data_IF_323849910274
#
_entry.id   IF_323849910274
#
_cell.length_a   1.000
_cell.length_b   1.000
_cell.length_c   1.000
_cell.angle_alpha   90.00
_cell.angle_beta   90.00
_cell.angle_gamma   90.00
#
_symmetry.space_group_name_H-M   'P 1'
#
loop_
_entity.id
_entity.type
_entity.pdbx_description
1 polymer ?
#
# COMPACT_ATOMS: atom_id res chain seq x y z
N UNK A 1 -10.12 -6.70 2.25
CA UNK A 1 -10.68 -6.56 0.73
C UNK A 1 -10.46 -8.40 0.22
N UNK A 2 -9.79 -8.80 -0.03
CA UNK A 2 -10.11 -10.18 -0.63
C UNK A 2 -11.31 -10.97 -0.04
N UNK A 3 -11.47 -10.80 1.57
CA UNK A 3 -12.76 -10.91 1.89
C UNK A 3 -14.25 -10.45 2.11
N UNK A 4 -13.80 -9.15 1.63
CA UNK A 4 -15.04 -8.42 1.01
C UNK A 4 -15.27 -8.85 -0.54
N UNK A 5 -14.73 -9.13 -1.18
CA UNK A 5 -14.77 -9.20 -2.25
C UNK A 5 -15.53 -10.92 -2.12
N UNK A 6 -14.47 -11.87 -1.72
CA UNK A 6 -14.93 -13.05 -1.92
C UNK A 6 -16.32 -13.87 -1.07
N UNK A 7 -16.85 -12.79 -0.19
CA UNK A 7 -18.19 -12.34 0.50
C UNK A 7 -19.62 -12.32 -0.63
N UNK A 8 -19.03 -11.56 -1.82
CA UNK A 8 -19.85 -11.27 -3.20
C UNK A 8 -19.95 -12.38 -3.82
N UNK A 9 -19.47 -13.32 -3.27
CA UNK A 9 -19.58 -14.10 -4.69
C UNK A 9 -19.76 -16.16 -3.92
N UNK A 10 -19.44 -15.69 -2.80
CA UNK A 10 -20.01 -17.29 -1.51
C UNK A 10 -20.56 -16.81 -0.53
N UNK A 11 -21.24 -17.35 -0.08
CA UNK A 11 -22.28 -18.14 1.43
C UNK A 11 -21.02 -18.07 2.47
N UNK A 12 -19.75 -18.62 1.83
CA UNK A 12 -19.03 -19.77 3.25
C UNK A 12 -17.92 -19.12 2.98
N UNK A 13 -17.73 -17.82 3.97
CA UNK A 13 -15.99 -17.31 3.12
C UNK A 13 -16.01 -17.05 5.09
N UNK A 14 -14.41 -16.89 5.13
CA UNK A 14 -14.65 -17.09 6.86
C UNK A 14 -12.93 -15.89 6.74
N UNK A 15 -12.89 -15.29 7.20
CA UNK A 15 -11.31 -14.30 7.32
C UNK A 15 -10.79 -14.67 8.73
N UNK A 16 -9.81 -14.46 8.86
CA UNK A 16 -9.03 -15.07 10.21
C UNK A 16 -7.91 -13.58 10.45
N UNK A 17 -7.87 -13.07 11.37
CA UNK A 17 -7.50 -12.14 12.00
C UNK A 17 -6.37 -12.17 12.89
N UNK A 18 -5.16 -11.84 13.14
CA UNK A 18 -4.33 -12.19 14.53
C UNK A 18 -4.55 -11.31 15.55
N UNK A 19 -4.95 -10.16 15.14
CA UNK A 19 -5.69 -9.04 16.38
C UNK A 19 -7.22 -8.73 15.87
N UNK A 20 -7.17 -7.39 15.76
CA UNK A 20 -8.49 -6.78 15.42
C UNK A 20 -7.76 -6.28 13.85
N UNK A 21 -9.23 -6.38 13.00
CA UNK A 21 -9.03 -5.40 11.68
C UNK A 21 -8.68 -4.03 12.17
N UNK A 22 -7.55 -3.46 11.04
CA UNK A 22 -7.46 -2.34 11.15
C UNK A 22 -6.31 -1.94 12.02
N UNK A 23 -5.93 -2.93 12.94
CA UNK A 23 -4.73 -2.74 14.09
C UNK A 23 -3.56 -2.07 13.64
N UNK A 24 -3.21 -1.14 14.14
CA UNK A 24 -1.47 -0.75 14.12
C UNK A 24 -0.43 -1.49 14.27
N UNK A 25 -0.08 -2.78 13.47
CA UNK A 25 1.17 -3.74 13.88
C UNK A 25 1.09 -3.80 12.44
N UNK A 26 0.60 -3.57 11.39
CA UNK A 26 0.59 -4.02 9.96
C UNK A 26 1.63 -2.61 8.79
N UNK A 27 1.47 -3.16 7.82
CA UNK A 27 1.48 -2.47 6.72
C UNK A 27 0.49 -1.36 6.61
N UNK A 28 -0.75 -1.70 7.25
CA UNK A 28 -1.95 -0.87 6.77
C UNK A 28 -1.95 0.25 8.15
N UNK A 29 -1.32 -0.05 9.34
CA UNK A 29 -1.27 1.23 10.16
C UNK A 29 -1.17 2.75 9.32
N UNK A 30 -0.94 4.04 10.59
CA UNK A 30 -0.71 4.78 10.10
C UNK A 30 -1.32 5.80 8.94
N UNK A 31 -2.87 5.50 9.30
CA UNK A 31 -3.78 6.55 8.87
C UNK A 31 -4.33 6.74 7.40
N UNK A 32 -3.27 6.97 6.85
CA UNK A 32 -3.24 7.04 5.48
C UNK A 32 -2.63 6.57 4.21
N UNK A 33 -2.21 6.19 2.84
CA UNK A 33 -1.77 6.02 1.99
C UNK A 33 -2.01 6.76 1.22
N UNK A 34 -1.19 6.85 -0.29
CA UNK A 34 -1.21 7.34 -1.33
C UNK A 34 -2.00 6.89 -2.12
N UNK A 35 -2.91 7.18 -3.00
CA UNK A 35 -3.37 6.75 -4.10
C UNK A 35 -3.45 7.73 -5.45
N UNK A 36 -2.60 6.99 -5.99
CA UNK A 36 -2.35 7.72 -7.36
C UNK A 36 -2.43 6.74 -8.63
N UNK A 37 -2.95 7.24 -10.07
CA UNK A 37 -3.35 6.99 -11.07
C UNK A 37 -1.90 6.46 -11.97
N UNK A 38 -1.10 7.55 -12.00
CA UNK A 38 -0.11 7.72 -12.63
C UNK A 38 1.24 6.99 -11.45
N UNK A 39 1.96 5.72 -11.70
CA UNK A 39 2.72 5.23 -11.17
C UNK A 39 4.05 4.60 -11.87
N UNK A 40 5.28 4.94 -11.29
CA UNK A 40 6.19 4.79 -11.97
C UNK A 40 6.48 3.40 -11.94
N UNK A 41 7.15 2.93 -13.42
CA UNK A 41 8.35 1.94 -13.80
C UNK A 41 7.36 0.52 -14.45
N UNK A 42 5.92 0.72 -14.48
CA UNK A 42 5.45 -0.23 -15.35
C UNK A 42 4.07 -0.06 -15.80
N UNK A 43 4.00 -0.13 -17.07
CA UNK A 43 2.24 0.37 -17.67
C UNK A 43 1.06 -0.99 -17.53
N UNK A 44 2.14 -1.79 -17.32
CA UNK A 44 1.05 -3.43 -16.64
C UNK A 44 0.29 -2.82 -15.07
N UNK A 45 0.74 -2.32 -14.28
CA UNK A 45 -0.22 -2.02 -13.21
C UNK A 45 -1.47 -1.09 -13.50
N UNK A 46 -1.30 -0.23 -14.29
CA UNK A 46 -2.85 0.58 -14.70
C UNK A 46 -4.25 -0.24 -14.99
N UNK A 47 -4.46 -1.33 -15.21
CA UNK A 47 -5.82 -1.87 -15.06
C UNK A 47 -5.68 -2.45 -13.67
N UNK A 48 -5.22 -2.31 -12.74
CA UNK A 48 -5.17 -3.02 -11.50
C UNK A 48 -5.39 -1.92 -10.86
N UNK A 49 -5.09 -0.86 -10.91
CA UNK A 49 -5.03 0.56 -10.69
C UNK A 49 -6.61 1.49 -10.53
N UNK A 50 -6.42 1.21 -11.66
CA UNK A 50 -8.30 1.58 -12.63
C UNK A 50 -9.44 1.06 -11.71
N UNK A 51 -9.02 -0.75 -11.56
CA UNK A 51 -10.29 -1.39 -11.37
C UNK A 51 -9.82 -1.00 -9.77
N UNK A 52 -9.26 -0.63 -9.10
CA UNK A 52 -9.10 -0.32 -7.68
C UNK A 52 -9.92 0.44 -7.11
N UNK A 53 -9.57 1.52 -8.39
CA UNK A 53 -10.03 3.59 -8.15
C UNK A 53 -11.67 2.74 -8.32
N UNK A 54 -12.17 1.88 -9.39
CA UNK A 54 -13.90 1.88 -8.68
C UNK A 54 -14.19 1.46 -7.94
N UNK A 55 -13.79 -0.08 -7.30
CA UNK A 55 -13.80 -0.53 -6.00
C UNK A 55 -13.52 0.01 -5.23
N UNK A 56 -12.77 1.18 -4.72
CA UNK A 56 -13.13 1.83 -3.75
C UNK A 56 -14.37 2.74 -3.87
N UNK A 57 -14.57 3.35 -4.60
CA UNK A 57 -15.70 4.31 -5.06
C UNK A 57 -17.09 2.70 -4.57
N UNK A 58 -16.79 1.85 -5.17
CA UNK A 58 -18.44 0.68 -4.66
C UNK A 58 -18.25 0.38 -3.22
N UNK A 59 -16.70 0.73 -2.39
CA UNK A 59 -16.84 0.28 -0.80
C UNK A 59 -17.23 1.50 -0.40
N UNK A 60 -17.30 2.70 -0.68
CA UNK A 60 -17.34 4.09 -0.24
C UNK A 60 -19.00 3.92 -0.20
N UNK A 61 -20.06 3.74 -1.42
CA UNK A 61 -20.85 3.49 -1.98
C UNK A 61 -21.79 2.57 -1.04
N UNK A 62 -21.23 1.53 -0.57
CA UNK A 62 -21.76 0.52 -0.04
C UNK A 62 -22.27 0.31 1.95
N UNK A 63 -20.69 1.09 2.18
CA UNK A 63 -20.95 1.20 3.46
C UNK A 63 -20.62 2.90 4.05
N UNK A 64 -21.05 3.92 3.23
CA UNK A 64 -21.28 5.06 3.48
C UNK A 64 -19.93 5.75 4.35
N UNK A 65 -19.13 5.23 4.04
CA UNK A 65 -17.35 5.35 4.38
C UNK A 65 -16.94 6.65 3.25
N UNK A 66 -16.67 7.85 4.23
CA UNK A 66 -15.30 8.95 3.45
C UNK A 66 -13.87 7.57 3.06
N UNK A 67 -13.79 6.89 2.25
CA UNK A 67 -12.32 6.38 2.33
C UNK A 67 -10.74 7.15 1.14
N UNK A 68 -11.67 7.74 0.58
CA UNK A 68 -10.69 7.85 -0.91
C UNK A 68 -10.76 9.90 -0.33
N UNK A 69 -9.88 10.31 0.14
CA UNK A 69 -10.14 11.69 -0.11
C UNK A 69 -9.02 12.40 -1.40
N UNK A 70 -10.07 13.35 -1.78
CA UNK A 70 -9.58 13.40 -3.15
C UNK A 70 -9.22 14.88 -3.45
N UNK A 71 -7.12 14.65 -3.13
CA UNK A 71 -6.46 15.77 -2.94
C UNK A 71 -5.79 16.68 -4.49
N UNK A 72 -6.13 15.41 -5.40
CA UNK A 72 -5.21 15.60 -6.37
C UNK A 72 -3.56 14.79 -5.90
N UNK A 73 -2.51 15.30 -6.77
CA UNK A 73 -1.02 14.58 -6.45
C UNK A 73 0.15 14.97 -7.55
N UNK A 74 0.59 15.28 -6.11
CA UNK A 74 2.08 15.73 -7.04
C UNK A 74 3.46 14.65 -7.32
N UNK A 75 3.91 14.47 -8.41
CA UNK A 75 4.80 13.66 -8.31
C UNK A 75 6.17 14.97 -8.72
N UNK A 76 6.80 15.01 -7.82
CA UNK A 76 7.81 16.01 -8.03
C UNK A 76 9.33 15.62 -8.45
N UNK A 77 9.86 16.18 -9.34
CA UNK A 77 11.46 15.95 -9.12
C UNK A 77 12.02 16.84 -10.47
N UNK A 78 13.50 16.58 -10.82
CA UNK A 78 14.27 17.39 -11.76
C UNK A 78 13.36 16.95 -13.06
N UNK A 79 13.37 18.63 -14.08
CA UNK A 79 12.73 17.97 -15.14
C UNK A 79 14.00 17.56 -15.99
N UNK A 80 13.12 16.74 -17.00
CA UNK A 80 13.85 15.70 -18.28
C UNK A 80 15.00 14.28 -16.90
N UNK A 81 14.87 14.55 -15.76
CA UNK A 81 15.00 13.52 -15.22
C UNK A 81 14.26 12.20 -15.25
N UNK A 82 15.13 10.94 -14.87
CA UNK A 82 14.59 9.70 -15.42
C UNK A 82 13.08 9.49 -14.11
N UNK A 83 13.07 9.96 -13.07
CA UNK A 83 11.62 10.41 -12.28
C UNK A 83 10.95 10.64 -13.35
N UNK A 84 10.94 11.79 -13.82
CA UNK A 84 9.70 12.72 -14.75
C UNK A 84 9.35 11.71 -15.87
N UNK A 85 10.47 11.07 -16.54
CA UNK A 85 10.31 10.96 -18.18
C UNK A 85 9.97 9.25 -17.38
N UNK A 86 10.08 8.61 -16.67
CA UNK A 86 9.08 7.39 -16.43
C UNK A 86 7.86 7.50 -16.13
N UNK A 87 7.76 8.43 -15.54
CA UNK A 87 5.94 8.70 -15.24
C UNK A 87 5.37 9.37 -16.52
N UNK A 88 5.84 10.04 -17.30
CA UNK A 88 5.44 10.75 -18.58
C UNK A 88 5.58 9.57 -19.69
N UNK A 89 6.18 8.57 -19.68
CA UNK A 89 6.28 7.33 -20.08
C UNK A 89 4.85 6.70 -19.87
N UNK A 90 4.95 6.50 -18.41
CA UNK A 90 3.58 5.81 -18.20
C UNK A 90 2.38 6.58 -18.73
N UNK A 91 2.26 7.41 -18.55
CA UNK A 91 1.16 8.41 -19.12
C UNK A 91 0.56 8.85 -20.50
N UNK A 92 1.43 8.54 -21.44
CA UNK A 92 1.53 8.12 -22.65
C UNK A 92 1.19 6.50 -22.75
N UNK A 93 1.37 5.49 -22.01
CA UNK A 93 1.64 4.22 -22.50
C UNK A 93 -0.29 4.00 -22.13
N UNK A 94 -0.60 4.61 -21.19
CA UNK A 94 -1.57 4.45 -20.41
C UNK A 94 -3.04 5.30 -20.81
N UNK A 95 -3.07 6.34 -21.37
CA UNK A 95 -3.82 7.72 -21.72
C UNK A 95 -3.67 8.40 -20.28
N UNK A 96 -3.47 7.99 -19.40
CA UNK A 96 -3.46 8.82 -17.91
C UNK A 96 -3.71 10.28 -18.25
N UNK A 97 -4.95 10.62 -17.57
CA UNK A 97 -5.25 12.35 -17.18
C UNK A 97 -3.92 12.74 -16.53
N UNK A 98 -3.30 14.01 -17.25
CA UNK A 98 -2.14 14.54 -16.02
C UNK A 98 -2.11 15.82 -17.40
N UNK A 99 -1.39 16.67 -15.72
CA UNK A 99 -0.74 18.17 -16.67
C UNK A 99 0.67 17.95 -15.97
N UNK A 100 1.73 18.89 -16.41
CA UNK A 100 3.09 19.00 -16.18
C UNK A 100 2.88 20.35 -15.64
N UNK A 101 3.44 20.32 -14.87
CA UNK A 101 3.95 21.90 -14.00
C UNK A 101 5.37 22.13 -14.16
N UNK A 102 5.61 23.85 -14.32
CA UNK A 102 6.54 24.08 -14.50
C UNK A 102 6.69 24.63 -13.26
N UNK A 103 7.95 24.70 -12.59
CA UNK A 103 8.40 25.22 -11.51
C UNK A 103 7.82 26.45 -10.93
N UNK A 104 7.85 27.66 -11.96
CA UNK A 104 7.17 28.57 -11.90
C UNK A 104 5.33 28.45 -11.31
N UNK A 105 4.33 27.50 -12.01
CA UNK A 105 3.43 26.98 -11.70
C UNK A 105 3.16 26.21 -10.54
N UNK A 106 4.62 25.96 -10.21
CA UNK A 106 4.35 24.67 -8.84
C UNK A 106 4.48 25.51 -7.48
N UNK A 107 5.62 26.66 -7.77
CA UNK A 107 5.58 27.56 -6.79
C UNK A 107 4.34 28.43 -6.55
N UNK A 108 3.77 29.17 -7.38
CA UNK A 108 2.36 29.74 -7.34
C UNK A 108 1.45 29.15 -6.97
N UNK A 109 0.76 27.85 -7.62
CA UNK A 109 -0.01 26.56 -6.97
C UNK A 109 0.03 25.91 -5.63
N UNK A 110 1.20 25.74 -5.47
CA UNK A 110 1.63 25.46 -4.00
C UNK A 110 2.98 25.66 -3.23
N UNK A 111 2.68 26.59 -2.84
CA UNK A 111 4.11 27.48 -2.18
C UNK A 111 4.98 26.94 -0.96
N UNK A 112 4.36 25.33 -0.22
CA UNK A 112 4.58 24.96 1.01
C UNK A 112 5.80 24.41 0.37
N UNK A 113 6.10 23.98 -0.60
CA UNK A 113 7.23 23.37 -1.48
C UNK A 113 8.15 24.26 -1.48
N UNK A 114 9.37 23.92 -0.70
CA UNK A 114 10.92 24.54 -0.91
C UNK A 114 11.40 24.26 -2.27
N UNK A 115 11.00 24.91 -3.77
CA UNK A 115 11.35 24.14 -4.76
C UNK A 115 12.92 24.43 -5.25
N UNK A 116 13.48 23.24 -5.81
CA UNK A 116 14.58 23.73 -6.53
C UNK A 116 14.41 24.06 -7.85
N UNK A 117 16.17 24.86 -8.44
CA UNK A 117 15.61 25.57 -9.78
C UNK A 117 15.46 24.56 -10.59
N UNK A 118 15.58 23.30 -10.73
CA UNK A 118 15.54 22.32 -11.97
C UNK A 118 14.14 21.37 -11.66
N UNK A 119 13.41 21.82 -10.38
CA UNK A 119 12.20 21.19 -10.28
C UNK A 119 10.81 21.34 -11.44
N UNK A 120 9.98 20.00 -11.71
CA UNK A 120 8.93 20.13 -12.17
C UNK A 120 7.89 19.07 -11.45
N UNK A 121 6.40 19.24 -12.19
CA UNK A 121 5.82 17.96 -11.29
C UNK A 121 4.92 17.89 -12.59
N UNK A 122 4.58 16.35 -12.23
CA UNK A 122 3.35 15.45 -13.11
C UNK A 122 2.29 15.54 -11.69
N UNK A 123 1.12 16.26 -12.29
CA UNK A 123 -0.02 16.44 -11.32
C UNK A 123 -1.20 15.52 -12.04
N UNK A 124 -1.39 14.73 -11.19
CA UNK A 124 -2.25 13.29 -11.45
C UNK A 124 -4.06 14.01 -10.52
N UNK A 125 -4.71 14.62 -11.29
CA UNK A 125 -6.11 14.74 -10.66
C UNK A 125 -7.13 13.89 -10.68
N UNK A 126 -7.00 12.65 -10.22
CA UNK A 126 -7.71 11.61 -9.86
C UNK A 126 -6.96 10.94 -8.76
N UNK A 127 -5.71 11.17 -8.35
CA UNK A 127 -4.82 11.06 -7.25
C UNK A 127 -5.33 11.52 -5.78
N UNK A 128 -5.33 10.79 -4.52
CA UNK A 128 -5.66 11.69 -3.31
C UNK A 128 -4.92 10.77 -2.03
N UNK A 129 -5.69 10.76 -1.31
CA UNK A 129 -5.66 9.82 -0.07
C UNK A 129 -6.55 9.05 0.50
N UNK A 130 -6.15 7.40 0.61
CA UNK A 130 -6.73 6.51 1.26
C UNK A 130 -6.89 6.62 2.62
N UNK A 131 -7.99 6.53 3.58
CA UNK A 131 -8.01 6.60 4.99
C UNK A 131 -7.54 4.83 5.42
N UNK A 132 -7.19 4.42 6.16
CA UNK A 132 -6.48 2.98 5.92
C UNK A 132 -7.62 2.29 6.90
N UNK A 133 -7.39 3.04 7.79
CA UNK A 133 -8.56 2.53 9.24
C UNK A 133 -9.66 2.38 9.20
N UNK A 134 -10.65 3.59 8.20
CA UNK A 134 -11.42 3.27 7.77
C UNK A 134 -11.52 2.49 6.27
N UNK A 135 -10.97 2.23 5.38
CA UNK A 135 -10.99 1.16 4.31
C UNK A 135 -11.15 -0.05 5.13
N UNK A 136 -10.18 -0.83 5.91
CA UNK A 136 -10.17 -2.02 6.20
C UNK A 136 -11.66 -2.29 7.12
N UNK A 137 -11.99 -0.92 8.06
CA UNK A 137 -13.03 -1.55 8.94
C UNK A 137 -14.56 -1.53 7.91
N UNK A 138 -14.52 -0.92 6.85
CA UNK A 138 -15.64 -0.44 5.52
C UNK A 138 -16.07 -1.97 5.16
N UNK A 139 -14.73 -2.47 4.81
CA UNK A 139 -14.45 -4.07 3.85
C UNK A 139 -14.87 -5.09 5.43
N UNK A 140 -14.53 -5.10 6.03
CA UNK A 140 -14.73 -6.29 6.95
C UNK A 140 -15.93 -5.91 7.14
N UNK A 141 -16.96 -4.69 7.74
CA UNK A 141 -18.14 -4.48 7.63
C UNK A 141 -19.47 -5.04 6.82
N UNK A 142 -18.85 -4.38 5.64
CA UNK A 142 -19.24 -5.06 4.24
C UNK A 142 -19.15 -6.35 3.89
N UNK A 143 -18.28 -7.46 4.09
CA UNK A 143 -17.80 -8.34 4.01
C UNK A 143 -18.73 -9.16 5.17
N UNK A 144 -18.89 -8.90 6.27
CA UNK A 144 -20.11 -9.42 7.43
C UNK A 144 -21.40 -9.13 6.56
N UNK A 145 -21.82 -8.27 6.46
CA UNK A 145 -23.06 -7.48 6.06
C UNK A 145 -23.29 -9.21 4.42
N UNK A 146 -22.51 -9.63 4.22
CA UNK A 146 -22.40 -10.21 3.44
C UNK A 146 -22.34 -11.72 3.50
N UNK A 147 -22.33 -11.73 5.13
CA UNK A 147 -22.38 -12.89 5.62
C UNK A 147 -21.16 -13.86 5.55
N UNK A 148 -20.68 -12.72 5.31
CA UNK A 148 -18.27 -13.80 6.43
C UNK A 148 -18.85 -13.74 7.37
N UNK A 149 -17.71 -14.65 8.03
CA UNK A 149 -17.80 -14.60 9.72
C UNK A 149 -16.04 -14.11 9.48
N UNK A 150 -15.87 -13.29 10.57
CA UNK A 150 -14.54 -12.75 10.79
C UNK A 150 -14.22 -13.27 12.10
N UNK A 151 -12.83 -13.95 12.52
CA UNK A 151 -12.42 -14.88 13.70
C UNK A 151 -11.17 -13.81 14.12
N UNK A 152 -11.76 -12.85 14.61
CA UNK A 152 -10.61 -11.75 15.43
C UNK A 152 -9.57 -12.93 16.51
N UNK A 153 -8.57 -12.33 16.67
CA UNK A 153 -7.45 -12.87 18.07
C UNK A 153 -7.35 -14.04 17.62
N UNK A 154 -7.11 -14.21 16.26
CA UNK A 154 -7.29 -16.04 16.02
C UNK A 154 -5.96 -16.16 14.98
N UNK A 155 -4.61 -16.34 15.52
CA UNK A 155 -3.71 -16.03 14.29
C UNK A 155 -3.94 -17.31 13.53
N UNK A 156 -3.12 -17.46 12.81
CA UNK A 156 -2.80 -18.87 11.79
C UNK A 156 -1.51 -19.51 11.82
N UNK A 157 -1.46 -20.41 12.60
CA UNK A 157 -0.09 -21.02 12.85
C UNK A 157 0.67 -21.84 11.95
N UNK A 158 -0.91 -22.53 10.88
CA UNK A 158 -0.45 -23.37 10.47
C UNK A 158 -1.14 -23.26 9.22
N UNK A 159 -1.17 -24.13 7.56
CA UNK A 159 -2.11 -24.49 6.16
C UNK A 159 -1.18 -25.41 5.81
N UNK A 160 -2.17 -27.06 5.79
CA UNK A 160 -1.96 -27.65 5.46
C UNK A 160 -2.84 -28.19 4.09
N UNK A 161 -2.14 -28.70 2.59
CA UNK A 161 -3.00 -29.11 1.70
C UNK A 161 -3.25 -30.39 2.09
N UNK A 162 -4.46 -31.18 1.72
CA UNK A 162 -4.70 -32.44 1.79
C UNK A 162 -5.59 -32.90 0.57
N UNK A 163 -6.29 -34.38 0.68
CA UNK A 163 -6.73 -34.53 -0.13
C UNK A 163 -8.25 -34.49 -0.05
N UNK A 164 -9.04 -33.62 1.00
CA UNK A 164 -10.17 -33.37 1.40
C UNK A 164 -9.91 -31.71 1.21
N UNK A 165 -9.19 -31.11 0.95
CA UNK A 165 -8.82 -29.53 1.23
C UNK A 165 -7.81 -28.83 1.42
N UNK A 166 -8.08 -27.91 2.58
CA UNK A 166 -6.81 -27.09 3.15
C UNK A 166 -7.37 -26.92 4.47
N UNK A 167 -6.45 -27.28 5.52
CA UNK A 167 -6.81 -27.60 6.88
C UNK A 167 -5.71 -25.97 7.53
N UNK A 168 -6.27 -25.30 8.05
CA UNK A 168 -6.09 -23.90 8.78
C UNK A 168 -5.77 -24.36 10.26
N UNK A 169 -4.77 -24.03 10.64
CA UNK A 169 -4.59 -24.59 12.14
C UNK A 169 -4.61 -22.82 13.11
N UNK A 170 -4.96 -22.66 14.56
CA UNK A 170 -4.95 -21.76 15.81
C UNK A 170 -5.10 -22.37 16.57
N UNK A 171 -4.00 -22.37 17.49
CA UNK A 171 -3.68 -23.14 18.25
C UNK A 171 -4.21 -24.80 18.39
N UNK A 172 -5.64 -24.98 19.36
CA UNK A 172 -5.48 -26.12 19.39
C UNK A 172 -7.19 -26.68 18.48
N UNK A 173 -7.07 -25.02 17.64
CA UNK A 173 -8.80 -25.44 16.67
C UNK A 173 -7.81 -25.82 15.15
N UNK A 174 -8.58 -26.17 14.49
CA UNK A 174 -8.49 -26.22 13.08
C UNK A 174 -10.15 -26.60 12.54
N UNK A 175 -9.93 -25.83 10.51
CA UNK A 175 -10.63 -25.71 10.24
C UNK A 175 -10.28 -25.86 8.65
N UNK A 176 -11.00 -27.03 7.87
CA UNK A 176 -11.51 -27.22 6.92
C UNK A 176 -12.03 -26.57 5.60
N UNK A 177 -10.91 -26.15 4.52
CA UNK A 177 -11.65 -25.20 3.22
C UNK A 177 -11.47 -25.68 2.51
N UNK A 178 -12.14 -25.94 0.99
CA UNK A 178 -11.71 -25.85 -0.29
C UNK A 178 -10.66 -24.96 -0.38
N UNK A 179 -10.41 -24.22 -0.39
CA UNK A 179 -9.38 -22.80 -0.93
C UNK A 179 -9.34 -22.19 0.07
N UNK A 180 -8.52 -21.66 0.30
CA UNK A 180 -7.65 -20.34 1.07
C UNK A 180 -6.43 -19.44 0.22
N UNK A 181 -6.95 -18.46 0.68
CA UNK A 181 -5.96 -17.00 0.24
C UNK A 181 -5.06 -16.43 1.26
N UNK A 182 -3.95 -16.71 0.67
CA UNK A 182 -2.99 -15.64 2.38
C UNK A 182 -2.80 -14.55 1.69
N UNK A 183 -2.97 -13.38 3.01
CA UNK A 183 -3.12 -12.00 2.58
C UNK A 183 -2.30 -11.09 4.06
N UNK A 184 -1.89 -12.08 4.74
CA UNK A 184 -1.28 -11.69 5.86
C UNK A 184 0.03 -10.80 5.78
N UNK A 185 0.22 -10.34 4.75
CA UNK A 185 1.23 -9.12 4.65
C UNK A 185 2.39 -9.59 5.08
N UNK A 186 3.48 -8.50 6.10
CA UNK A 186 4.87 -9.29 6.88
C UNK A 186 4.35 -10.35 6.82
N UNK A 187 3.96 -11.25 7.31
CA UNK A 187 3.78 -12.47 8.11
C UNK A 187 3.57 -13.52 6.93
N UNK A 188 3.41 -13.44 5.86
CA UNK A 188 2.92 -14.13 5.08
C UNK A 188 3.90 -15.52 4.67
N UNK A 189 5.65 -14.82 4.76
CA UNK A 189 6.17 -16.08 4.95
C UNK A 189 6.17 -17.37 5.80
N UNK A 190 5.34 -16.84 6.58
CA UNK A 190 5.25 -18.13 7.89
C UNK A 190 4.90 -19.25 7.54
N UNK A 191 3.83 -19.28 6.16
CA UNK A 191 2.91 -19.34 5.57
C UNK A 191 2.84 -20.42 4.65
N UNK A 192 4.22 -19.58 3.64
CA UNK A 192 4.77 -19.85 2.17
C UNK A 192 5.17 -21.10 2.83
N UNK A 193 5.70 -21.33 0.78
CA UNK A 193 6.87 -22.66 0.82
C UNK A 193 7.96 -22.32 0.91
N UNK A 194 9.04 -22.88 0.82
CA UNK A 194 10.39 -22.35 1.34
C UNK A 194 10.87 -21.49 -0.53
N UNK A 195 10.68 -22.01 -1.52
CA UNK A 195 11.43 -21.26 -2.50
C UNK A 195 10.61 -19.71 -2.50
N UNK A 196 9.25 -19.13 -2.26
CA UNK A 196 8.97 -18.35 -1.98
C UNK A 196 9.48 -17.37 -0.98
N UNK A 197 9.53 -18.24 0.23
CA UNK A 197 10.29 -17.68 1.67
C UNK A 197 11.64 -16.79 0.93
N UNK A 198 11.99 -17.85 -0.12
CA UNK A 198 14.17 -17.41 -0.47
C UNK A 198 13.97 -15.99 -1.04
N UNK A 199 12.80 -15.22 -1.98
CA UNK A 199 12.64 -14.53 -2.76
C UNK A 199 12.10 -13.31 -2.08
N UNK A 200 11.33 -13.54 -0.54
CA UNK A 200 10.87 -12.86 0.06
C UNK A 200 11.57 -11.96 1.16
N UNK A 201 11.66 -10.71 1.33
CA UNK A 201 11.88 -10.30 2.68
C UNK A 201 10.90 -9.19 3.78
N UNK A 202 11.34 -9.12 4.74
CA UNK A 202 10.56 -8.31 5.60
C UNK A 202 11.32 -7.14 5.80
N UNK A 203 10.64 -5.67 5.44
CA UNK A 203 11.69 -4.78 5.38
C UNK A 203 11.05 -4.14 6.43
N UNK A 204 11.07 -3.09 6.81
CA UNK A 204 10.65 -2.11 7.74
C UNK A 204 10.65 -0.36 7.52
N UNK A 205 9.20 0.18 7.34
CA UNK A 205 8.98 0.83 6.36
C UNK A 205 8.59 2.42 7.60
N UNK A 206 9.04 3.11 7.86
CA UNK A 206 8.84 4.30 8.99
C UNK A 206 8.21 5.17 8.09
N UNK A 207 6.69 5.76 8.63
CA UNK A 207 6.13 6.78 8.83
C UNK A 207 6.52 7.92 9.54
N UNK A 208 6.26 9.11 9.47
CA UNK A 208 6.33 10.62 10.21
C UNK A 208 5.53 11.78 9.63
N UNK A 209 4.62 12.50 10.68
CA UNK A 209 4.33 13.56 10.90
C UNK A 209 4.75 14.66 11.60
N UNK A 210 4.34 15.70 10.69
CA UNK A 210 4.27 17.28 11.07
C UNK A 210 3.48 18.29 11.73
N UNK A 211 3.35 18.99 12.64
CA UNK A 211 2.49 20.23 12.55
C UNK A 211 3.01 21.08 12.16
N UNK A 212 1.83 21.74 11.46
CA UNK A 212 2.30 23.08 10.22
C UNK A 212 2.29 23.70 10.90
N UNK A 213 2.89 25.18 10.62
CA UNK A 213 2.91 26.39 11.15
C UNK A 213 1.48 27.06 10.91
N UNK A 214 0.97 26.67 9.84
CA UNK A 214 -0.53 26.80 9.72
C UNK A 214 -0.90 25.86 9.21
N UNK A 215 -1.70 25.34 9.77
CA UNK A 215 -2.66 24.35 9.24
C UNK A 215 -3.84 24.19 7.76
N UNK A 216 -4.40 25.78 7.41
CA UNK A 216 -4.91 25.80 6.34
C UNK A 216 -4.19 25.73 5.15
N UNK A 217 -2.67 26.10 5.31
CA UNK A 217 -2.09 25.93 3.62
C UNK A 217 -1.84 24.37 3.72
N UNK A 218 -1.65 23.39 4.51
CA UNK A 218 -1.35 21.46 4.54
C UNK A 218 -2.75 21.49 4.68
N UNK A 219 -3.92 21.97 4.15
CA UNK A 219 -5.05 21.45 4.29
C UNK A 219 -5.56 20.62 3.13
N UNK A 220 -6.66 18.94 2.67
CA UNK A 220 -6.79 18.39 1.83
C UNK A 220 -7.35 19.11 0.67
N UNK A 221 -8.05 20.50 0.93
CA UNK A 221 -8.30 21.54 -0.27
C UNK A 221 -6.59 21.98 -1.12
N UNK A 222 -6.08 21.88 -0.09
CA UNK A 222 -4.68 23.13 -0.34
C UNK A 222 -3.46 22.70 -0.54
N UNK A 223 -3.35 21.40 -0.07
CA UNK A 223 -2.04 20.45 -0.38
C UNK A 223 -2.17 19.34 -1.11
N UNK A 224 -2.16 19.05 -2.08
CA UNK A 224 -2.13 17.76 -2.66
C UNK A 224 -1.29 16.66 -2.00
N UNK A 225 -1.77 15.00 -2.18
CA UNK A 225 -0.69 14.31 -1.82
C UNK A 225 0.51 14.27 -2.66
N UNK A 226 1.39 13.86 -2.56
CA UNK A 226 3.45 14.00 -3.01
C UNK A 226 4.33 13.02 -2.78
N UNK A 227 4.67 12.81 -3.81
CA UNK A 227 6.20 12.24 -4.16
C UNK A 227 7.30 12.95 -4.59
N UNK A 228 8.15 13.34 -4.10
CA UNK A 228 9.23 14.14 -4.28
C UNK A 228 10.84 13.19 -4.78
N UNK A 229 11.23 13.50 -5.51
CA UNK A 229 12.32 12.65 -6.08
C UNK A 229 14.10 14.07 -6.26
N UNK A 230 14.77 14.05 -5.40
CA UNK A 230 15.69 15.46 -5.64
C UNK A 230 17.13 14.46 -5.37
N UNK A 231 17.98 14.31 -6.29
CA UNK A 231 19.16 13.21 -6.20
C UNK A 231 19.10 12.18 -5.99
N UNK A 232 19.39 11.75 -4.92
CA UNK A 232 19.29 10.10 -4.17
C UNK A 232 18.19 9.98 -3.03
N UNK A 233 17.60 10.90 -2.57
CA UNK A 233 16.20 11.46 -2.11
C UNK A 233 15.41 11.22 -2.12
N UNK A 234 14.39 10.44 -1.77
CA UNK A 234 13.06 10.81 -1.76
C UNK A 234 12.21 10.79 -0.71
N UNK A 235 11.00 11.15 -1.17
CA UNK A 235 9.95 11.27 0.17
C UNK A 235 8.51 11.32 -0.72
N UNK A 236 7.54 11.33 0.35
CA UNK A 236 6.42 10.92 0.06
C UNK A 236 5.03 11.58 1.09
N UNK A 237 4.01 11.53 0.90
CA UNK A 237 3.13 12.49 2.13
C UNK A 237 1.70 12.39 1.54
N UNK A 238 0.92 13.06 2.97
CA UNK A 238 0.04 13.72 2.31
C UNK A 238 -0.38 14.63 3.35
N UNK A 239 -1.65 15.47 2.99
CA UNK A 239 -2.09 16.86 3.81
C UNK A 239 -2.70 16.48 4.90
N UNK A 240 -2.90 17.01 5.65
CA UNK A 240 -3.60 17.27 7.21
C UNK A 240 -4.66 16.88 6.93
N UNK A 241 -5.10 15.65 6.99
CA UNK A 241 -6.12 15.15 7.12
C UNK A 241 -7.05 14.76 8.46
N UNK A 242 -6.19 15.31 9.40
CA UNK A 242 -6.68 15.18 10.37
C UNK A 242 -6.84 16.91 11.14
N UNK A 243 -6.80 17.37 10.32
CA UNK A 243 -6.82 18.91 10.34
C UNK A 243 -5.62 19.26 10.99
N UNK A 244 -4.37 18.41 11.86
CA UNK A 244 -3.39 19.13 12.13
C UNK A 244 -2.24 18.33 11.72
N UNK A 245 -2.05 17.44 11.10
CA UNK A 245 -0.30 16.87 10.88
C UNK A 245 -0.47 16.13 9.65
N UNK A 246 0.63 16.72 8.85
CA UNK A 246 0.85 16.51 7.58
C UNK A 246 1.91 15.35 7.66
N UNK A 247 1.64 14.18 6.70
CA UNK A 247 2.41 12.86 6.88
C UNK A 247 3.47 13.58 5.73
N UNK A 248 4.76 13.58 6.26
CA UNK A 248 5.84 13.71 5.50
C UNK A 248 7.38 12.50 5.56
N UNK A 249 7.21 11.64 4.78
CA UNK A 249 7.88 10.68 5.00
C UNK A 249 8.75 9.96 4.47
N UNK A 250 10.27 10.16 4.49
CA UNK A 250 11.31 9.66 3.54
C UNK A 250 11.59 8.74 3.33
N UNK A 251 11.62 8.01 1.99
CA UNK A 251 11.70 6.84 1.73
C UNK A 251 13.69 6.15 1.73
N UNK A 252 14.06 5.14 1.78
CA UNK A 252 15.20 4.61 1.38
C UNK A 252 16.01 4.42 2.79
N UNK A 253 17.38 4.11 2.39
CA UNK A 253 18.62 3.61 3.78
C UNK A 253 18.11 4.97 4.92
N UNK A 254 18.14 6.15 4.60
CA UNK A 254 18.39 7.28 5.31
C UNK A 254 17.15 7.11 6.37
N UNK A 255 16.08 6.40 6.36
CA UNK A 255 14.49 6.28 7.17
C UNK A 255 14.46 5.31 7.77
N UNK A 256 15.79 4.11 7.87
CA UNK A 256 15.87 2.89 8.88
C UNK A 256 15.37 2.01 7.94
N UNK A 257 14.72 1.87 6.19
CA UNK A 257 14.59 0.92 5.76
C UNK A 257 15.41 -0.33 5.34
N UNK A 258 16.75 0.12 5.54
CA UNK A 258 17.71 -1.10 5.48
C UNK A 258 17.99 -1.77 5.69
N UNK A 259 16.62 -2.25 7.28
CA UNK A 259 17.30 -3.64 7.91
C UNK A 259 16.17 -4.19 7.02
N UNK A 260 16.16 -5.60 6.72
CA UNK A 260 15.75 -6.26 6.41
C UNK A 260 15.62 -7.56 7.46
N UNK A 261 14.17 -7.77 8.22
CA UNK A 261 14.60 -8.74 9.26
C UNK A 261 13.49 -10.34 8.40
N UNK A 262 13.59 -11.44 9.22
CA UNK A 262 12.87 -12.47 8.65
C UNK A 262 11.97 -12.42 9.62
N UNK A 263 11.71 -11.48 10.76
CA UNK A 263 10.71 -11.79 11.44
C UNK A 263 10.00 -10.68 11.46
N UNK A 264 8.56 -10.27 10.90
CA UNK A 264 7.89 -9.12 11.00
C UNK A 264 7.44 -8.83 12.60
N UNK A 265 7.78 -9.46 14.06
CA UNK A 265 7.34 -9.24 14.80
C UNK A 265 8.63 -8.72 15.67
N UNK A 266 10.19 -8.33 14.84
CA UNK A 266 10.61 -8.38 15.19
C UNK A 266 11.30 -6.43 14.59
N UNK A 267 10.24 -6.30 14.07
CA UNK A 267 10.61 -4.69 13.46
C UNK A 267 10.54 -4.00 14.74
N UNK A 268 11.78 -3.15 14.53
CA UNK A 268 11.74 -1.81 15.21
C UNK A 268 10.86 -1.37 15.54
N UNK A 269 9.73 -0.71 15.65
CA UNK A 269 9.06 0.55 16.10
C UNK A 269 9.38 2.06 15.99
N UNK A 270 10.04 2.21 16.71
CA UNK A 270 10.97 3.22 17.07
C UNK A 270 11.89 4.00 16.38
N UNK A 271 12.09 4.93 15.83
CA UNK A 271 12.97 5.50 15.09
C UNK A 271 14.70 6.00 16.53
N UNK A 272 15.25 6.05 16.05
CA UNK A 272 16.62 5.98 16.59
C UNK A 272 16.96 7.30 16.28
N UNK A 273 17.66 8.11 16.87
CA UNK A 273 18.30 9.87 17.48
C UNK A 273 18.30 10.59 16.15
N UNK A 274 19.38 9.79 15.61
CA UNK A 274 20.02 10.09 14.27
C UNK A 274 18.70 9.70 13.42
N UNK A 275 18.03 8.98 13.12
CA UNK A 275 17.05 8.48 11.75
C UNK A 275 16.05 10.22 12.39
N UNK A 276 15.68 10.40 13.61
CA UNK A 276 14.53 11.75 14.02
C UNK A 276 15.75 12.89 13.23
N UNK A 277 17.09 13.23 13.63
CA UNK A 277 17.73 14.22 12.75
C UNK A 277 17.31 14.20 11.38
N UNK A 278 17.96 13.05 10.98
CA UNK A 278 17.95 13.29 9.20
C UNK A 278 16.97 13.27 8.71
N UNK A 279 15.63 12.92 9.07
CA UNK A 279 14.16 13.01 8.79
C UNK A 279 14.10 14.44 9.25
N UNK A 280 14.20 14.93 9.93
CA UNK A 280 13.36 16.27 10.65
C UNK A 280 14.26 17.19 9.47
N UNK A 281 15.76 16.91 9.32
CA UNK A 281 16.48 18.18 8.30
C UNK A 281 16.00 18.10 7.11
N UNK A 282 15.79 16.55 6.68
CA UNK A 282 15.28 16.62 4.67
C UNK A 282 13.95 17.15 4.77
N UNK A 283 12.41 16.85 5.84
CA UNK A 283 11.06 16.87 5.82
C UNK A 283 11.73 18.92 5.55
N UNK A 284 12.13 19.31 7.20
CA UNK A 284 11.86 20.99 7.13
C UNK A 284 12.60 21.85 5.44
N UNK A 285 13.63 21.02 5.15
CA UNK A 285 14.53 21.64 4.05
C UNK A 285 13.32 21.90 2.82
N UNK A 286 12.38 20.90 2.69
CA UNK A 286 11.42 20.62 1.56
C UNK A 286 10.25 21.39 1.85
N UNK A 287 10.28 21.37 2.68
CA UNK A 287 8.84 21.93 3.96
C UNK A 287 8.56 23.06 4.94
N UNK A 288 9.32 24.20 4.33
CA UNK A 288 9.74 25.31 5.60
C UNK A 288 8.75 25.39 6.47
N UNK A 289 7.12 25.21 5.98
CA UNK A 289 6.13 25.71 7.15
C UNK A 289 5.62 24.64 7.70
N UNK A 290 6.98 23.75 7.74
CA UNK A 290 6.39 22.48 9.38
C UNK A 290 7.36 22.96 10.12
N UNK A 291 6.69 22.44 11.05
CA UNK A 291 7.70 22.96 12.40
C UNK A 291 9.07 21.57 12.69
N UNK A 292 10.21 21.97 13.09
CA UNK A 292 11.18 21.25 12.99
C UNK A 292 11.36 19.57 14.13
N UNK A 293 10.27 19.34 14.18
CA UNK A 293 9.99 18.05 15.16
C UNK A 293 8.63 17.47 14.93
N UNK A 294 9.26 15.86 14.80
CA UNK A 294 8.24 14.93 14.19
C UNK A 294 7.61 14.92 15.78
N UNK A 295 6.30 15.07 15.06
CA UNK A 295 5.04 15.17 16.06
C UNK A 295 4.51 13.54 16.60
N UNK A 296 4.79 12.54 15.53
CA UNK A 296 4.24 11.36 15.60
C UNK A 296 5.51 10.45 14.75
N UNK A 297 6.09 9.58 15.20
CA UNK A 297 6.23 8.24 14.36
C UNK A 297 5.77 7.02 14.07
N UNK A 298 5.75 6.30 13.48
CA UNK A 298 5.59 4.65 13.12
C UNK A 298 6.72 3.69 12.32
N UNK A 299 6.58 3.06 12.72
CA UNK A 299 7.10 1.89 11.60
C UNK A 299 6.19 0.43 11.57
N UNK A 300 6.42 -0.13 10.53
CA UNK A 300 5.65 -1.34 10.04
C UNK A 300 6.79 -2.25 9.00
N UNK A 301 5.84 -3.56 9.41
CA UNK A 301 6.83 -4.64 8.82
C UNK A 301 6.07 -4.87 7.31
N UNK A 302 6.54 -4.66 5.69
CA UNK A 302 5.75 -4.68 4.80
C UNK A 302 7.15 -6.21 4.05
N UNK A 303 6.10 -6.67 3.33
CA UNK A 303 6.89 -7.81 2.61
C UNK A 303 7.55 -7.31 1.10
N UNK A 304 8.53 -7.70 1.06
CA UNK A 304 9.45 -7.57 -0.10
C UNK A 304 9.26 -8.96 -0.95
N UNK A 305 9.42 -8.16 -2.33
CA UNK A 305 10.06 -9.19 -3.30
C UNK A 305 11.47 -9.09 -3.94
N UNK A 306 12.14 -9.82 -4.20
CA UNK A 306 13.39 -9.80 -4.90
C UNK A 306 13.42 -8.40 -6.08
N UNK A 307 12.38 -8.58 -7.18
CA UNK A 307 11.98 -8.24 -7.89
C UNK A 307 11.04 -6.65 -8.14
N UNK A 308 10.54 -6.81 -6.62
CA UNK A 308 9.66 -5.75 -6.17
C UNK A 308 8.26 -5.32 -6.82
N UNK A 309 8.23 -7.15 -7.59
CA UNK A 309 6.22 -6.97 -8.18
C UNK A 309 5.84 -7.84 -6.91
N UNK A 310 4.75 -8.19 -6.61
CA UNK A 310 3.44 -8.75 -5.60
C UNK A 310 3.69 -10.32 -5.86
N UNK A 311 3.21 -11.10 -5.08
CA UNK A 311 3.13 -12.11 -5.58
C UNK A 311 1.19 -11.81 -5.44
N UNK A 312 0.81 -12.83 -6.72
CA UNK A 312 -0.33 -12.71 -6.43
C UNK A 312 -0.81 -14.41 -7.09
N UNK A 313 -0.92 -14.59 -6.96
CA UNK A 313 -1.68 -16.18 -7.72
C UNK A 313 -1.84 -17.52 -7.03
N UNK A 314 -1.93 -18.75 -7.36
CA UNK A 314 -1.71 -19.60 -6.98
C UNK A 314 0.04 -20.10 -6.79
N UNK A 315 -0.10 -20.88 -5.61
CA UNK A 315 1.37 -21.14 -5.07
C UNK A 315 1.92 -21.90 -6.02
N UNK A 316 1.07 -23.19 -6.88
CA UNK A 316 1.91 -23.96 -7.49
C UNK A 316 0.38 -24.42 -8.83
N UNK A 317 0.99 -25.09 -9.34
CA UNK A 317 -0.26 -24.96 -10.35
C UNK A 317 -1.32 -25.53 -10.07
N UNK A 318 -1.54 -26.60 -9.19
CA UNK A 318 -2.18 -27.84 -8.63
C UNK A 318 -2.72 -27.21 -7.25
N UNK A 319 -2.04 -26.11 -6.68
CA UNK A 319 -2.23 -26.13 -4.95
C UNK A 319 -3.76 -25.45 -4.71
N UNK A 320 -4.58 -25.92 -3.94
CA UNK A 320 -5.57 -24.88 -3.10
C UNK A 320 -5.48 -23.74 -2.55
N UNK A 321 -4.08 -23.27 -2.58
CA UNK A 321 -3.48 -22.22 -1.82
C UNK A 321 -3.40 -20.87 -2.57
N UNK A 322 -3.87 -20.01 -2.57
CA UNK A 322 -3.63 -18.72 -3.44
C UNK A 322 -2.62 -17.66 -2.06
N UNK A 323 -2.41 -16.88 -2.73
CA UNK A 323 -1.40 -15.70 -1.92
C UNK A 323 -1.99 -14.67 -2.80
N UNK A 324 -2.15 -13.19 -1.98
CA UNK A 324 -1.71 -12.14 -2.39
C UNK A 324 -1.37 -11.28 -1.17
N UNK A 325 0.52 -11.29 -1.57
CA UNK A 325 1.49 -10.65 -0.22
C UNK A 325 2.49 -10.20 -1.18
N UNK A 326 3.75 -9.76 -0.28
CA UNK A 326 4.79 -9.16 -1.11
C UNK A 326 4.84 -8.09 -1.73
N UNK A 327 3.94 -6.87 -1.06
CA UNK A 327 3.67 -5.95 -2.49
C UNK A 327 5.27 -4.51 -2.04
N UNK A 328 5.44 -5.18 -1.85
CA UNK A 328 7.25 -4.20 -1.52
C UNK A 328 6.47 -2.69 -1.41
N UNK A 329 5.62 -2.38 -0.75
CA UNK A 329 5.82 -0.91 -0.72
C UNK A 329 4.23 -0.16 -1.14
N UNK A 330 3.82 -1.08 -1.99
CA UNK A 330 2.73 -0.73 -3.30
C UNK A 330 1.21 -1.12 -3.01
N UNK A 331 1.23 -2.44 -2.27
CA UNK A 331 -0.25 -2.82 -1.88
C UNK A 331 -1.30 -2.20 -2.09
N UNK A 332 -1.32 -1.32 -0.96
CA UNK A 332 -2.74 -0.63 -0.11
C UNK A 332 -3.65 0.04 -1.39
N UNK A 333 -2.74 1.25 -2.02
CA UNK A 333 -3.61 1.82 -3.07
C UNK A 333 -4.42 0.54 -3.95
N UNK A 334 -3.88 -0.59 -4.42
CA UNK A 334 -4.64 -1.23 -4.96
C UNK A 334 -5.84 -2.74 -4.59
N UNK A 335 -5.35 -2.28 -3.17
CA UNK A 335 -5.52 -3.59 -2.13
C UNK A 335 -7.31 -4.02 -2.31
N UNK A 336 -8.23 -3.02 -3.11
CA UNK A 336 -9.15 -4.03 -3.14
C UNK A 336 -9.43 -4.22 -4.91
N UNK A 337 -8.17 -4.04 -5.91
CA UNK A 337 -8.22 -4.82 -7.39
C UNK A 337 -7.39 -6.12 -7.06
N UNK A 338 -6.29 -5.82 -5.97
CA UNK A 338 -6.06 -7.34 -5.36
C UNK A 338 -6.86 -8.31 -5.00
N UNK A 339 -7.22 -7.94 -3.85
CA UNK A 339 -8.22 -8.53 -3.38
C UNK A 339 -9.55 -9.10 -4.17
N UNK A 340 -10.20 -8.37 -5.38
CA UNK A 340 -10.73 -8.58 -6.51
C UNK A 340 -10.38 -10.02 -7.14
N UNK A 341 -8.85 -9.47 -8.09
CA UNK A 341 -7.95 -11.05 -8.32
C UNK A 341 -8.63 -11.86 -7.72
N UNK A 342 -7.53 -12.22 -6.18
CA UNK A 342 -7.80 -13.03 -5.66
C UNK A 342 -8.87 -13.41 -5.02
N UNK A 343 -10.51 -13.00 -4.92
CA UNK A 343 -11.08 -13.78 -4.58
C UNK A 343 -11.58 -14.11 -5.95
N UNK A 344 -11.82 -13.80 -6.91
CA UNK A 344 -12.25 -14.10 -8.25
C UNK A 344 -11.72 -15.36 -8.75
N UNK A 345 -10.51 -15.65 -8.79
CA UNK A 345 -9.42 -16.54 -9.16
C UNK A 345 -10.13 -17.81 -8.45
N UNK A 346 -9.58 -17.49 -6.72
CA UNK A 346 -9.70 -18.60 -5.81
C UNK A 346 -11.30 -19.11 -6.33
N UNK A 347 -11.82 -18.04 -6.69
CA UNK A 347 -13.65 -18.92 -6.83
C UNK A 347 -14.04 -19.42 -8.37
N UNK A 348 -12.59 -19.31 -9.62
CA UNK A 348 -13.14 -19.92 -10.82
C UNK A 348 -13.72 -19.40 -11.80
N UNK A 349 -13.63 -17.53 -10.90
CA UNK A 349 -14.18 -16.57 -12.01
C UNK A 349 -13.00 -15.36 -12.97
N UNK A 350 -13.38 -15.02 -13.96
CA UNK A 350 -12.44 -14.51 -14.82
C UNK A 350 -12.26 -12.70 -13.91
N UNK A 351 -11.02 -12.17 -14.12
CA UNK A 351 -10.52 -10.96 -13.79
C UNK A 351 -10.17 -10.15 -14.79
N UNK A 352 -8.99 -9.31 -14.51
CA UNK A 352 -7.86 -8.94 -15.40
C UNK A 352 -7.03 -9.58 -15.70
N UNK A 353 -6.35 -9.25 -16.97
CA UNK A 353 -5.48 -10.23 -17.55
C UNK A 353 -3.84 -9.63 -17.53
N UNK A 354 -3.28 -10.01 -18.19
CA UNK A 354 -1.60 -9.36 -18.16
C UNK A 354 -1.05 -9.62 -16.67
N UNK A 355 -1.43 -10.48 -16.00
CA UNK A 355 -0.75 -10.62 -14.48
C UNK A 355 0.05 -11.52 -14.38
N UNK A 356 0.83 -11.62 -15.49
CA UNK A 356 2.07 -12.59 -15.34
C UNK A 356 3.54 -12.27 -14.40
N UNK A 357 3.51 -10.78 -14.31
CA UNK A 357 4.54 -10.17 -13.50
C UNK A 357 3.91 -9.95 -12.30
N UNK A 358 2.91 -10.58 -11.71
CA UNK A 358 2.71 -11.07 -10.39
C UNK A 358 2.64 -12.34 -10.14
N UNK A 359 2.64 -13.34 -11.12
CA UNK A 359 2.76 -14.69 -10.56
C UNK A 359 2.96 -15.05 -10.05
N UNK A 360 3.39 -16.04 -8.81
CA UNK A 360 4.42 -17.10 -8.12
C UNK A 360 5.16 -17.77 -8.47
N UNK A 361 4.53 -18.24 -9.59
CA UNK A 361 5.35 -19.36 -10.53
C UNK A 361 6.50 -18.66 -11.67
N UNK A 362 6.77 -17.40 -11.72
CA UNK A 362 7.89 -16.75 -12.04
C UNK A 362 9.29 -16.51 -11.42
N UNK A 363 8.87 -17.40 -10.29
CA UNK A 363 9.88 -17.44 -9.43
C UNK A 363 10.88 -19.47 -9.38
N UNK A 364 9.65 -19.90 -10.19
CA UNK A 364 9.95 -21.10 -10.16
C UNK A 364 11.50 -21.75 -10.93
N UNK A 365 11.88 -21.13 -11.66
CA UNK A 365 12.76 -21.12 -12.57
C UNK A 365 14.39 -20.85 -12.12
N UNK A 366 14.77 -20.71 -10.90
CA UNK A 366 15.83 -20.17 -10.44
C UNK A 366 16.21 -20.91 -9.73
#
# INVERSE_FOLDING_TARGET
MALWQASRLSDSVVGFEAATPAHGRSAVGGDTRLFRMIYLGRPEYYPIIERSRGLWAELEAETGQDILTRTGGLSIGTANGNYINSLLETTRVNGAEHSVLSREELAERYPQHNLRPDDCAVYDPRAGVLRTDRAVSAAVAAAQANGATVLQNTPVDSITETEHGVVVTSGARTWTFEKVIIASGGWSRRLMPDHLKAVTETHRIVLTWFIAQDGTQFSPENFPAFSRWYEDRSMYGAPAVDGVTVKASVDGPLAGRARATPDPDAVPRELTREEIEKVTEIVTDFFPGLIPTIARSDAFPDLFTEDRHPLVGWLDEHSRIYCATGFSGKGFKMATGYGHIAAHEALGKQTIDGLDFVRPDRFKTR
#
